data_IF_294430660143
#
_entry.id   IF_294430660143
#
_cell.length_a   1.000
_cell.length_b   1.000
_cell.length_c   1.000
_cell.angle_alpha   90.00
_cell.angle_beta   90.00
_cell.angle_gamma   90.00
#
_symmetry.space_group_name_H-M   'P 1'
#
loop_
_entity.id
_entity.type
_entity.pdbx_description
1 polymer ?
#
# COMPACT_ATOMS: atom_id res chain seq x y z
N UNK A 1 -37.76 56.85 24.03
CA UNK A 1 -38.68 55.85 23.72
C UNK A 1 -38.49 55.19 22.39
N UNK A 2 -37.60 56.05 21.64
CA UNK A 2 -37.55 55.47 20.14
C UNK A 2 -36.23 54.64 20.18
N UNK A 3 -35.43 54.69 20.72
CA UNK A 3 -34.23 53.87 20.87
C UNK A 3 -34.07 52.66 20.90
N UNK A 4 -35.31 52.16 22.24
CA UNK A 4 -35.74 51.21 22.79
C UNK A 4 -36.00 50.30 21.42
N UNK A 5 -37.05 50.25 20.74
CA UNK A 5 -38.11 50.30 19.33
C UNK A 5 -37.48 49.86 18.36
N UNK A 6 -36.17 50.29 18.69
CA UNK A 6 -35.15 50.29 17.10
C UNK A 6 -34.21 49.01 17.44
N UNK A 7 -33.89 48.64 18.64
CA UNK A 7 -32.97 47.90 19.29
C UNK A 7 -34.02 46.10 18.96
N UNK A 8 -35.46 46.52 19.71
CA UNK A 8 -35.98 45.36 19.70
C UNK A 8 -36.65 44.82 18.13
N UNK A 9 -36.75 45.68 17.14
CA UNK A 9 -36.48 45.16 15.91
C UNK A 9 -35.05 44.39 14.92
N UNK A 10 -34.13 44.74 15.50
CA UNK A 10 -32.80 44.65 15.06
C UNK A 10 -33.21 42.70 15.28
N UNK A 11 -32.84 42.99 16.47
CA UNK A 11 -32.86 41.73 18.04
C UNK A 11 -33.61 40.41 17.21
N UNK A 12 -34.86 41.09 16.83
CA UNK A 12 -36.07 39.83 16.25
C UNK A 12 -35.44 39.47 14.69
N UNK A 13 -35.20 40.48 13.87
CA UNK A 13 -34.34 40.45 12.70
C UNK A 13 -33.47 39.39 11.99
N UNK A 14 -32.25 39.68 13.42
CA UNK A 14 -30.95 38.93 13.74
C UNK A 14 -31.83 37.42 14.07
N UNK A 15 -33.02 37.15 15.28
CA UNK A 15 -33.10 36.37 15.14
C UNK A 15 -33.60 35.60 14.50
N UNK A 16 -34.53 36.09 13.36
CA UNK A 16 -35.10 35.56 12.31
C UNK A 16 -34.60 34.80 11.21
N UNK A 17 -32.99 35.80 10.92
CA UNK A 17 -31.71 35.69 10.05
C UNK A 17 -31.19 34.51 10.58
N UNK A 18 -31.43 34.22 11.65
CA UNK A 18 -30.42 32.75 12.51
C UNK A 18 -31.58 31.32 12.14
N UNK A 19 -32.65 31.74 11.82
CA UNK A 19 -34.01 30.69 11.87
C UNK A 19 -33.82 29.97 10.16
N UNK A 20 -32.69 31.16 9.45
CA UNK A 20 -33.28 31.14 8.07
C UNK A 20 -31.34 30.76 7.34
N UNK A 21 -30.45 30.33 8.51
CA UNK A 21 -29.39 29.61 7.95
C UNK A 21 -29.63 28.15 7.62
N UNK A 22 -29.55 27.50 6.25
CA UNK A 22 -29.57 26.40 6.14
C UNK A 22 -28.75 25.56 6.58
N UNK A 23 -29.37 24.71 7.73
CA UNK A 23 -28.53 23.75 8.18
C UNK A 23 -27.87 23.32 7.45
N UNK A 24 -26.43 22.53 8.24
CA UNK A 24 -25.49 21.98 7.34
C UNK A 24 -26.31 20.93 6.77
N UNK A 25 -26.60 20.92 5.47
CA UNK A 25 -27.74 19.79 4.72
C UNK A 25 -27.24 18.57 5.39
N UNK A 26 -27.62 17.41 6.46
CA UNK A 26 -26.61 16.28 6.85
C UNK A 26 -26.19 15.50 6.23
N UNK A 27 -25.01 15.10 5.89
CA UNK A 27 -24.45 14.08 4.61
C UNK A 27 -25.17 12.96 4.34
N UNK A 28 -26.27 12.36 3.25
CA UNK A 28 -26.73 11.68 3.10
C UNK A 28 -26.73 10.20 3.46
N UNK A 29 -26.87 9.43 4.22
CA UNK A 29 -26.77 8.33 4.71
C UNK A 29 -27.50 6.93 3.87
N UNK A 30 -26.56 5.87 2.94
CA UNK A 30 -27.60 5.01 2.04
C UNK A 30 -26.54 3.73 3.04
N UNK A 31 -27.75 3.43 4.30
CA UNK A 31 -27.15 2.20 4.71
C UNK A 31 -27.79 0.50 4.07
N UNK A 32 -26.42 -0.06 3.55
CA UNK A 32 -27.01 -1.28 2.81
C UNK A 32 -27.90 -2.40 3.27
N UNK A 33 -28.10 -2.17 4.85
CA UNK A 33 -29.11 -2.86 5.04
C UNK A 33 -30.22 -2.09 4.35
N UNK A 34 -30.43 -1.27 4.50
CA UNK A 34 -32.04 -0.67 4.08
C UNK A 34 -32.40 -1.29 2.20
N UNK A 35 -30.96 -1.21 1.71
CA UNK A 35 -31.15 -1.67 0.24
C UNK A 35 -30.83 -3.51 0.33
N UNK A 36 -31.89 -4.26 0.99
CA UNK A 36 -31.60 -5.68 1.34
C UNK A 36 -29.96 -6.12 1.56
N UNK A 37 -29.13 -5.79 2.09
CA UNK A 37 -28.13 -6.52 2.62
C UNK A 37 -27.88 -7.25 3.90
N UNK A 38 -27.78 -8.49 4.03
CA UNK A 38 -27.54 -9.49 4.73
C UNK A 38 -26.39 -9.62 5.57
N UNK A 39 -26.47 -9.75 7.27
CA UNK A 39 -25.66 -9.18 8.14
C UNK A 39 -25.23 -11.02 8.57
N UNK A 40 -25.37 -11.66 7.65
CA UNK A 40 -25.19 -13.17 8.10
C UNK A 40 -23.91 -13.60 7.58
N UNK A 41 -23.61 -13.32 6.67
CA UNK A 41 -21.90 -14.00 6.44
C UNK A 41 -22.35 -14.64 5.17
N UNK A 42 -23.75 -15.07 4.85
CA UNK A 42 -24.02 -16.41 3.64
C UNK A 42 -24.52 -15.68 2.78
N UNK A 43 -25.68 -14.63 2.65
CA UNK A 43 -26.48 -14.17 1.35
C UNK A 43 -25.48 -13.13 0.86
N UNK A 44 -25.67 -13.47 -0.41
CA UNK A 44 -24.95 -12.52 -1.25
C UNK A 44 -25.43 -10.81 -1.04
N UNK A 45 -25.16 -10.25 -0.85
CA UNK A 45 -25.18 -8.70 -0.44
C UNK A 45 -24.71 -8.04 -1.39
N UNK A 46 -23.63 -8.63 -2.85
CA UNK A 46 -23.17 -7.56 -3.43
C UNK A 46 -24.26 -6.62 -4.38
N UNK A 47 -25.27 -6.91 -4.77
CA UNK A 47 -26.44 -6.24 -5.57
C UNK A 47 -27.21 -5.27 -4.70
N UNK A 48 -27.02 -5.23 -2.99
CA UNK A 48 -27.56 -4.25 -2.23
C UNK A 48 -26.39 -3.03 -2.03
N UNK A 49 -25.08 -3.57 -2.08
CA UNK A 49 -23.93 -3.05 -1.76
C UNK A 49 -24.14 -2.03 -3.04
N UNK A 50 -24.00 -2.61 -4.64
CA UNK A 50 -23.54 -1.75 -5.23
C UNK A 50 -25.14 -0.96 -5.25
N UNK A 51 -26.47 -0.88 -5.26
CA UNK A 51 -27.30 -0.28 -5.47
C UNK A 51 -27.10 1.06 -4.39
N UNK A 52 -26.40 0.91 -3.47
CA UNK A 52 -26.46 1.74 -1.86
C UNK A 52 -25.13 2.50 -2.59
N UNK A 53 -23.99 2.28 -3.19
CA UNK A 53 -23.18 3.50 -3.49
C UNK A 53 -23.84 3.83 -5.11
N UNK A 54 -24.63 3.44 -6.20
CA UNK A 54 -25.24 4.02 -7.18
C UNK A 54 -25.61 5.18 -6.37
N UNK A 55 -26.92 5.04 -5.34
CA UNK A 55 -27.77 6.42 -5.16
C UNK A 55 -26.52 6.96 -4.58
N UNK A 56 -25.38 6.66 -3.11
CA UNK A 56 -24.67 7.76 -2.59
C UNK A 56 -23.86 8.84 -3.55
N UNK A 57 -23.59 7.72 -4.79
CA UNK A 57 -22.52 8.48 -5.75
C UNK A 57 -23.45 9.56 -6.57
N UNK A 58 -24.94 9.74 -6.90
CA UNK A 58 -25.70 10.75 -7.31
C UNK A 58 -26.10 11.75 -6.55
N UNK A 59 -25.85 11.77 -5.42
CA UNK A 59 -26.52 12.48 -4.32
C UNK A 59 -25.14 14.15 -4.72
N UNK A 60 -26.21 15.03 -4.64
CA UNK A 60 -25.70 15.98 -4.63
C UNK A 60 -25.00 16.96 -3.75
N UNK A 61 -25.39 16.46 -2.16
CA UNK A 61 -24.62 16.92 -1.15
C UNK A 61 -23.27 15.30 -0.71
N UNK A 62 -23.04 15.82 0.07
CA UNK A 62 -21.87 14.47 1.17
C UNK A 62 -22.56 13.45 1.43
N UNK A 63 -22.32 12.58 1.03
CA UNK A 63 -22.72 11.23 1.63
C UNK A 63 -22.09 10.06 1.99
N UNK A 64 -22.70 9.17 2.99
CA UNK A 64 -22.37 8.27 3.28
C UNK A 64 -22.62 6.40 3.11
N UNK A 65 -22.23 5.93 2.14
CA UNK A 65 -22.51 4.44 2.26
C UNK A 65 -22.22 3.61 3.61
N UNK A 66 -23.23 3.28 4.46
CA UNK A 66 -22.95 2.80 5.80
C UNK A 66 -23.40 1.61 5.60
N UNK A 67 -22.13 0.72 6.45
CA UNK A 67 -22.56 -0.93 6.56
C UNK A 67 -22.06 -0.97 7.81
N UNK A 68 -23.53 -1.29 8.46
CA UNK A 68 -23.68 -2.01 9.85
C UNK A 68 -22.75 -2.95 10.31
N UNK A 69 -22.45 -3.09 11.26
CA UNK A 69 -22.12 -4.23 12.83
C UNK A 69 -22.94 -5.56 11.91
N UNK A 70 -22.40 -6.82 11.18
CA UNK A 70 -22.62 -7.63 10.40
C UNK A 70 -21.25 -8.37 10.22
N UNK A 71 -21.85 -9.47 9.38
CA UNK A 71 -20.93 -10.20 8.76
C UNK A 71 -21.74 -10.03 6.94
N UNK A 72 -20.67 -9.33 6.20
CA UNK A 72 -21.82 -9.39 4.39
C UNK A 72 -20.92 -10.13 3.47
N UNK A 73 -21.62 -11.12 2.99
CA UNK A 73 -21.21 -11.69 1.96
C UNK A 73 -21.01 -11.01 0.50
N UNK A 74 -19.30 -10.79 0.26
CA UNK A 74 -19.72 -9.76 -0.72
C UNK A 74 -19.07 -10.28 -2.03
N UNK A 75 -19.54 -10.72 -3.24
CA UNK A 75 -18.52 -11.05 -4.76
C UNK A 75 -17.94 -9.73 -5.35
N UNK A 76 -17.57 -9.83 -6.16
CA UNK A 76 -16.88 -8.10 -6.86
C UNK A 76 -17.59 -7.93 -6.75
N UNK A 77 -17.32 -6.38 -6.46
CA UNK A 77 -18.16 -5.22 -6.56
C UNK A 77 -16.87 -4.34 -6.67
N UNK A 78 -17.36 -3.38 -7.95
CA UNK A 78 -16.93 -2.28 -8.04
C UNK A 78 -17.99 -0.91 -8.30
N UNK A 79 -16.79 -0.22 -7.10
CA UNK A 79 -17.95 1.39 -6.94
C UNK A 79 -17.72 2.07 -8.11
N UNK A 80 -18.09 2.68 -9.45
CA UNK A 80 -17.72 3.31 -10.15
C UNK A 80 -18.12 4.90 -9.74
N UNK A 81 -17.30 5.94 -10.02
CA UNK A 81 -17.22 7.54 -10.29
C UNK A 81 -18.04 7.39 -11.79
N UNK A 82 -17.47 9.06 -12.32
CA UNK A 82 -17.67 10.13 -11.05
C UNK A 82 -18.68 10.16 -10.26
N UNK A 83 -18.56 10.31 -9.23
CA UNK A 83 -19.57 10.78 -8.17
C UNK A 83 -20.19 12.67 -8.13
N UNK A 84 -21.43 12.67 -7.83
CA UNK A 84 -21.99 14.14 -7.76
C UNK A 84 -21.19 15.53 -6.63
N UNK A 85 -21.01 14.34 -5.95
CA UNK A 85 -20.69 15.41 -4.77
C UNK A 85 -18.96 14.93 -4.75
N UNK A 86 -17.72 15.52 -4.61
CA UNK A 86 -16.84 15.18 -3.89
C UNK A 86 -16.31 14.98 -2.45
N UNK A 87 -17.38 14.55 -2.24
CA UNK A 87 -17.46 13.80 -0.35
C UNK A 87 -18.07 12.66 0.08
N UNK A 88 -17.99 11.54 -0.73
CA UNK A 88 -18.14 10.07 -0.57
C UNK A 88 -17.93 9.54 0.60
N UNK A 89 -18.10 9.08 1.82
CA UNK A 89 -18.03 8.37 2.62
C UNK A 89 -18.27 6.85 2.67
N UNK A 90 -17.60 5.92 2.50
CA UNK A 90 -17.55 4.06 2.48
C UNK A 90 -17.50 3.87 4.13
N UNK A 91 -18.44 4.25 4.77
CA UNK A 91 -18.11 3.62 6.23
C UNK A 91 -18.51 2.17 6.37
N UNK A 92 -17.46 1.89 7.26
CA UNK A 92 -17.47 0.26 7.39
C UNK A 92 -17.53 -0.58 8.80
N UNK A 93 -18.74 -0.22 9.42
CA UNK A 93 -18.37 -1.02 11.33
C UNK A 93 -18.79 -2.67 11.35
N UNK A 94 -19.16 -3.12 10.10
CA UNK A 94 -19.13 -4.62 10.07
C UNK A 94 -17.97 -5.06 9.59
N UNK A 95 -17.63 -6.43 8.83
CA UNK A 95 -17.34 -7.40 8.13
C UNK A 95 -17.47 -7.31 7.07
N UNK A 96 -16.69 -7.46 5.58
CA UNK A 96 -16.87 -7.85 4.54
C UNK A 96 -16.17 -9.41 3.94
N UNK A 97 -16.57 -10.29 3.37
CA UNK A 97 -16.13 -11.45 3.27
C UNK A 97 -16.70 -11.58 1.88
N UNK A 98 -15.38 -12.48 1.18
CA UNK A 98 -15.42 -12.80 0.07
C UNK A 98 -16.11 -14.03 -0.31
N UNK A 99 -16.36 -14.75 -1.41
CA UNK A 99 -16.83 -15.68 -1.42
C UNK A 99 -15.72 -17.02 -0.85
N UNK A 100 -16.44 -18.24 -0.67
CA UNK A 100 -15.58 -19.62 -0.46
C UNK A 100 -14.71 -19.47 -1.68
N UNK A 101 -14.03 -20.34 -1.27
CA UNK A 101 -12.93 -21.04 -2.63
C UNK A 101 -12.16 -19.80 -3.07
N UNK A 102 -11.66 -19.95 -4.04
CA UNK A 102 -10.81 -19.15 -5.05
C UNK A 102 -11.28 -19.06 -6.49
N UNK A 103 -11.27 -17.69 -7.50
CA UNK A 103 -11.42 -17.61 -8.46
C UNK A 103 -12.71 -17.51 -8.97
N UNK A 104 -13.63 -17.27 -8.08
CA UNK A 104 -14.61 -16.51 -8.08
C UNK A 104 -14.79 -15.18 -8.59
N UNK A 105 -13.83 -14.48 -8.76
CA UNK A 105 -13.12 -13.35 -9.45
C UNK A 105 -13.47 -13.19 -11.10
N UNK A 106 -13.51 -14.50 -11.93
CA UNK A 106 -13.29 -14.10 -12.79
C UNK A 106 -12.24 -13.83 -13.32
N UNK A 107 -10.88 -14.24 -12.84
CA UNK A 107 -9.80 -13.33 -13.14
C UNK A 107 -9.67 -12.06 -13.14
N UNK A 108 -10.02 -11.43 -12.70
CA UNK A 108 -10.03 -9.99 -12.65
C UNK A 108 -8.69 -10.06 -11.80
N UNK A 109 -8.07 -10.31 -11.04
CA UNK A 109 -7.59 -9.95 -9.74
C UNK A 109 -7.82 -9.08 -8.65
N UNK A 110 -9.19 -8.90 -8.23
CA UNK A 110 -9.67 -7.58 -8.16
C UNK A 110 -11.28 -8.47 -7.45
N UNK A 111 -11.37 -7.40 -5.84
CA UNK A 111 -12.38 -8.21 -5.53
C UNK A 111 -12.97 -6.57 -4.92
N UNK A 112 -12.55 -6.02 -4.26
CA UNK A 112 -13.58 -4.27 -3.86
C UNK A 112 -12.55 -3.46 -4.61
N UNK A 113 -13.39 -2.79 -5.52
CA UNK A 113 -12.61 -1.87 -6.42
C UNK A 113 -13.94 -0.23 -5.68
N UNK A 114 -13.01 0.86 -6.09
CA UNK A 114 -13.28 1.77 -6.26
C UNK A 114 -12.69 2.48 -7.48
N UNK A 115 -13.16 3.08 -8.29
CA UNK A 115 -12.99 3.72 -9.43
C UNK A 115 -13.12 4.43 -10.30
N UNK A 116 -12.42 5.25 -10.63
CA UNK A 116 -12.46 6.72 -11.20
C UNK A 116 -13.41 7.71 -10.32
N UNK A 117 -13.30 7.56 -9.27
CA UNK A 117 -13.62 8.37 -8.11
C UNK A 117 -13.08 9.49 -7.44
N UNK A 118 -13.57 10.76 -7.36
CA UNK A 118 -12.61 11.64 -6.47
C UNK A 118 -13.36 12.31 -5.33
N UNK A 119 -12.56 12.80 -4.12
CA UNK A 119 -12.93 12.66 -2.66
C UNK A 119 -13.37 11.78 -2.15
N UNK A 120 -12.73 10.37 -1.93
CA UNK A 120 -13.85 9.34 -1.57
C UNK A 120 -12.74 8.86 0.02
N UNK A 121 -13.46 8.59 0.82
CA UNK A 121 -12.70 8.60 1.80
C UNK A 121 -13.25 6.66 2.61
N UNK A 122 -12.49 5.76 2.73
CA UNK A 122 -13.11 4.42 3.10
C UNK A 122 -12.51 4.66 4.64
N UNK A 123 -13.56 3.93 5.30
CA UNK A 123 -13.20 4.12 6.88
C UNK A 123 -13.53 2.77 7.45
N UNK A 124 -12.79 2.05 8.66
CA UNK A 124 -13.24 1.28 9.19
C UNK A 124 -13.19 -0.08 8.40
N UNK A 125 -14.06 -0.99 9.67
CA UNK A 125 -14.31 -2.12 9.43
C UNK A 125 -12.77 -3.32 8.94
N UNK A 126 -13.79 -4.37 8.42
CA UNK A 126 -12.79 -5.80 8.14
C UNK A 126 -13.35 -6.58 6.92
N UNK A 127 -12.30 -6.29 6.04
CA UNK A 127 -12.24 -7.09 4.87
C UNK A 127 -11.38 -8.64 4.97
N UNK A 128 -12.57 -9.64 4.96
CA UNK A 128 -11.89 -11.21 4.74
C UNK A 128 -11.71 -11.82 3.43
N UNK A 129 -10.62 -11.62 3.10
CA UNK A 129 -10.23 -12.31 1.35
C UNK A 129 -10.96 -13.61 1.67
N UNK A 130 -10.25 -15.07 2.72
CA UNK A 130 -10.64 -16.38 2.77
C UNK A 130 -9.65 -16.98 1.90
N UNK A 131 -8.31 -16.32 1.26
CA UNK A 131 -7.20 -16.40 0.66
C UNK A 131 -6.47 -17.87 1.43
N UNK A 132 -7.22 -18.59 2.16
CA UNK A 132 -6.58 -19.89 3.02
C UNK A 132 -6.28 -20.95 1.34
N UNK A 133 -7.64 -21.69 1.14
CA UNK A 133 -7.47 -22.56 -0.25
C UNK A 133 -6.78 -22.07 -1.17
N UNK A 134 -6.42 -20.85 -1.79
CA UNK A 134 -5.81 -20.64 -3.10
C UNK A 134 -4.14 -20.52 -2.55
N UNK A 135 -4.05 -20.27 -1.30
CA UNK A 135 -2.40 -20.41 -1.05
C UNK A 135 -2.17 -21.51 -0.74
N UNK A 136 -3.12 -22.76 -0.14
CA UNK A 136 -3.08 -23.82 -0.21
C UNK A 136 -2.48 -24.95 -2.12
N UNK A 137 -3.65 -24.33 -2.65
CA UNK A 137 -3.01 -24.55 -3.86
C UNK A 137 -1.59 -24.09 -4.33
N UNK A 138 -1.47 -22.52 -4.47
CA UNK A 138 0.35 -22.30 -4.35
C UNK A 138 1.08 -22.97 -3.75
N UNK A 139 1.07 -23.50 -2.73
CA UNK A 139 2.17 -24.12 -1.88
C UNK A 139 2.25 -25.44 -2.48
N UNK A 140 1.45 -26.20 -2.72
CA UNK A 140 1.27 -27.81 -3.74
C UNK A 140 1.26 -27.72 -4.73
N UNK A 141 0.90 -27.27 -5.95
CA UNK A 141 1.12 -27.27 -7.17
C UNK A 141 2.12 -26.39 -7.84
N UNK A 142 2.76 -26.95 -8.72
CA UNK A 142 3.65 -25.68 -9.89
C UNK A 142 2.95 -24.44 -10.12
N UNK A 143 3.69 -23.37 -10.65
CA UNK A 143 3.68 -22.29 -10.63
C UNK A 143 2.58 -22.05 -12.02
N UNK A 144 1.73 -20.87 -12.07
CA UNK A 144 0.93 -21.46 -13.33
C UNK A 144 -0.32 -22.35 -12.74
N UNK A 145 -0.46 -23.13 -12.33
CA UNK A 145 -1.99 -24.20 -11.88
C UNK A 145 -2.70 -23.95 -10.84
N UNK A 146 -2.45 -22.42 -10.25
CA UNK A 146 -3.51 -22.20 -10.10
C UNK A 146 -3.76 -20.68 -10.22
N UNK A 147 -5.65 -20.18 -10.14
CA UNK A 147 -5.62 -19.38 -10.91
C UNK A 147 -4.90 -17.73 -9.95
N UNK A 148 -4.78 -17.36 -10.79
CA UNK A 148 -4.60 -15.61 -10.18
C UNK A 148 -5.58 -15.23 -9.20
N UNK A 149 -5.16 -14.68 -7.81
CA UNK A 149 -5.75 -14.29 -6.79
C UNK A 149 -6.60 -13.20 -6.76
N UNK A 150 -7.45 -12.56 -6.00
CA UNK A 150 -8.30 -11.31 -5.97
C UNK A 150 -7.56 -10.40 -5.16
N UNK A 151 -7.42 -9.24 -5.20
CA UNK A 151 -7.10 -8.05 -4.10
C UNK A 151 -8.08 -7.66 -3.41
N UNK A 152 -7.39 -7.84 -2.34
CA UNK A 152 -9.20 -7.65 -1.48
C UNK A 152 -9.19 -5.85 -1.73
N UNK A 153 -8.73 -4.63 -1.65
CA UNK A 153 -9.43 -3.41 -1.72
C UNK A 153 -8.72 -2.40 -2.99
N UNK A 154 -9.18 -1.90 -4.06
CA UNK A 154 -8.10 -1.76 -5.07
C UNK A 154 -8.96 -0.15 -5.30
N UNK A 155 -7.80 0.68 -5.44
CA UNK A 155 -8.31 1.95 -5.40
C UNK A 155 -7.72 2.29 -7.03
N UNK A 156 -8.55 2.50 -8.42
CA UNK A 156 -8.34 2.71 -9.21
C UNK A 156 -8.59 4.28 -9.83
N UNK A 157 -7.87 4.29 -10.82
CA UNK A 157 -7.95 5.82 -11.65
C UNK A 157 -8.87 6.73 -10.73
N UNK A 158 -8.20 7.29 -9.34
CA UNK A 158 -9.09 8.02 -8.42
C UNK A 158 -8.25 9.05 -7.84
N UNK A 159 -8.56 10.10 -7.68
CA UNK A 159 -8.15 11.23 -6.92
C UNK A 159 -8.64 11.51 -5.38
N UNK A 160 -7.92 12.20 -4.98
CA UNK A 160 -8.21 12.49 -3.57
C UNK A 160 -9.17 11.77 -2.52
N UNK A 161 -8.55 10.59 -2.27
CA UNK A 161 -8.68 9.35 -1.15
C UNK A 161 -8.15 8.83 -0.31
N UNK A 162 -9.37 8.84 0.95
CA UNK A 162 -8.46 8.70 2.14
C UNK A 162 -9.02 7.11 2.52
N UNK A 163 -8.40 6.51 2.39
CA UNK A 163 -8.46 5.05 3.24
C UNK A 163 -7.78 4.73 4.92
N UNK A 164 -8.85 4.83 5.97
CA UNK A 164 -8.98 4.66 7.34
C UNK A 164 -8.86 3.76 8.13
N UNK A 165 -8.44 3.17 8.89
CA UNK A 165 -8.60 2.28 9.93
C UNK A 165 -9.16 0.79 9.53
N UNK A 166 -8.48 0.59 8.18
CA UNK A 166 -9.57 -0.46 7.78
C UNK A 166 -8.79 -1.74 8.24
N UNK A 167 -9.08 -2.76 8.42
CA UNK A 167 -8.30 -4.28 9.01
C UNK A 167 -8.66 -5.19 7.60
N UNK A 168 -7.77 -5.21 6.62
CA UNK A 168 -7.58 -6.74 6.04
C UNK A 168 -6.99 -7.83 5.82
N UNK A 169 -7.77 -9.26 6.22
CA UNK A 169 -7.44 -10.17 6.58
C UNK A 169 -7.24 -11.43 5.44
N UNK A 170 -6.27 -12.33 4.91
CA UNK A 170 -6.10 -13.53 4.56
C UNK A 170 -6.96 -13.07 2.96
N UNK A 171 -5.92 -12.02 2.36
CA UNK A 171 -6.48 -11.95 1.06
C UNK A 171 -5.65 -13.20 0.00
N UNK A 172 -6.10 -12.86 -0.65
CA UNK A 172 -6.01 -14.09 -2.03
C UNK A 172 -4.27 -13.68 -2.63
N UNK A 173 -4.47 -12.09 -2.89
CA UNK A 173 -3.22 -11.70 -3.77
C UNK A 173 -3.47 -10.36 -2.81
N UNK A 174 -2.79 -9.04 -3.37
CA UNK A 174 -2.54 -7.90 -2.44
C UNK A 174 -3.89 -7.45 -1.79
N UNK A 175 -3.24 -7.23 -0.48
CA UNK A 175 -4.41 -6.66 0.70
C UNK A 175 -5.01 -4.99 0.34
N UNK A 176 -4.24 -4.44 0.12
CA UNK A 176 -4.56 -2.82 -0.44
C UNK A 176 -3.97 -2.47 -2.00
N UNK A 177 -4.33 -1.79 -2.86
CA UNK A 177 -4.16 -1.49 -4.27
C UNK A 177 -3.94 -0.11 -4.53
N UNK A 178 -3.28 0.76 -4.44
CA UNK A 178 -3.67 1.81 -5.18
C UNK A 178 -3.06 2.22 -6.91
N UNK A 179 -3.78 2.01 -7.74
CA UNK A 179 -3.54 2.27 -9.29
C UNK A 179 -3.77 3.30 -9.80
N UNK A 180 -2.92 4.20 -10.76
CA UNK A 180 -3.35 5.20 -11.86
C UNK A 180 -3.91 6.58 -11.09
N UNK A 181 -3.67 6.55 -9.46
CA UNK A 181 -4.49 7.32 -8.28
C UNK A 181 -3.47 8.69 -8.08
N UNK A 182 -3.98 9.60 -7.91
CA UNK A 182 -3.21 10.74 -7.49
C UNK A 182 -4.11 11.33 -5.83
N UNK A 183 -3.00 11.34 -4.85
CA UNK A 183 -3.75 12.24 -3.57
C UNK A 183 -3.67 11.14 -3.01
N UNK A 184 -3.64 9.97 -3.19
CA UNK A 184 -3.88 9.11 -2.12
C UNK A 184 -3.47 8.61 -0.49
N UNK A 185 -4.06 8.62 0.68
CA UNK A 185 -3.93 8.57 1.75
C UNK A 185 -4.42 7.71 2.46
N UNK A 186 -3.19 6.58 2.53
CA UNK A 186 -3.72 5.17 3.34
C UNK A 186 -3.13 5.20 4.32
N UNK A 187 -3.82 5.16 5.70
CA UNK A 187 -3.82 5.30 7.12
C UNK A 187 -4.51 4.39 8.24
N UNK A 188 -3.43 4.42 9.46
CA UNK A 188 -4.08 3.01 10.35
C UNK A 188 -4.58 2.18 9.78
N UNK A 189 -4.34 1.16 8.78
CA UNK A 189 -4.61 -0.03 8.43
C UNK A 189 -4.11 -1.10 8.68
N UNK A 190 -4.20 -2.00 9.13
CA UNK A 190 -4.11 -3.17 9.00
C UNK A 190 -4.19 -4.17 8.66
N UNK A 191 -3.01 -4.92 8.37
CA UNK A 191 -3.39 -6.28 7.36
C UNK A 191 -2.47 -7.57 8.35
N UNK A 192 -3.27 -8.50 7.89
CA UNK A 192 -3.18 -9.35 8.98
C UNK A 192 -2.78 -10.90 7.89
N UNK A 193 -1.97 -11.78 7.21
CA UNK A 193 -1.70 -12.56 6.74
C UNK A 193 -0.53 -13.64 7.25
N UNK A 194 -0.35 -14.95 7.28
CA UNK A 194 0.71 -15.50 7.45
C UNK A 194 2.25 -15.31 6.68
N UNK A 195 2.80 -15.85 7.09
CA UNK A 195 4.57 -15.47 6.75
C UNK A 195 4.72 -15.97 5.30
N UNK A 196 3.92 -17.38 5.21
CA UNK A 196 3.87 -18.39 4.47
C UNK A 196 2.42 -18.16 3.26
N UNK A 197 1.66 -17.25 3.40
CA UNK A 197 1.10 -16.97 2.17
C UNK A 197 1.71 -16.10 0.94
N UNK A 198 1.51 -16.73 -0.24
CA UNK A 198 2.24 -16.72 -1.52
C UNK A 198 1.37 -15.51 -1.94
N UNK A 199 2.53 -14.21 -2.43
CA UNK A 199 2.02 -13.06 -2.97
C UNK A 199 1.28 -12.22 -2.48
N UNK A 200 1.29 -11.94 -1.20
CA UNK A 200 -0.16 -11.08 -0.39
C UNK A 200 0.44 -9.74 0.08
N UNK A 201 1.22 -9.26 -0.57
CA UNK A 201 1.41 -7.80 -0.76
C UNK A 201 0.69 -6.84 0.18
N UNK A 202 1.29 -6.02 1.29
CA UNK A 202 0.69 -5.48 2.37
C UNK A 202 -0.20 -4.52 1.57
N UNK A 203 0.28 -3.26 1.04
CA UNK A 203 0.20 -2.15 0.29
C UNK A 203 1.16 -2.18 -0.88
N UNK A 204 0.10 -2.20 -2.25
CA UNK A 204 0.73 -1.93 -3.44
C UNK A 204 0.94 -0.80 -4.00
N UNK A 205 1.43 -0.29 -4.32
CA UNK A 205 1.16 1.30 -5.11
C UNK A 205 1.76 0.83 -6.77
N UNK A 206 0.90 1.26 -7.74
CA UNK A 206 1.27 1.41 -9.15
C UNK A 206 0.99 2.02 -9.76
N UNK A 207 1.83 3.19 -10.96
CA UNK A 207 1.02 4.08 -11.51
C UNK A 207 0.64 5.29 -10.55
N UNK A 208 1.17 5.76 -9.49
CA UNK A 208 0.09 6.61 -9.18
C UNK A 208 1.24 7.78 -8.64
N UNK A 209 0.69 9.09 -8.50
CA UNK A 209 1.23 10.21 -7.88
C UNK A 209 1.32 10.63 -6.63
N UNK A 210 1.89 11.14 -5.68
CA UNK A 210 0.98 12.09 -4.85
C UNK A 210 0.67 10.94 -3.18
N UNK A 211 1.05 9.92 -2.83
CA UNK A 211 0.53 8.69 -2.61
C UNK A 211 0.78 8.98 -0.78
N UNK A 212 0.45 8.45 0.29
CA UNK A 212 1.18 8.79 1.54
C UNK A 212 0.37 7.68 1.80
N UNK A 213 1.59 6.95 2.73
CA UNK A 213 1.23 5.42 3.85
C UNK A 213 1.75 6.10 5.09
N UNK A 214 0.71 6.27 5.89
CA UNK A 214 0.71 6.71 7.42
C UNK A 214 0.51 5.46 8.62
N UNK A 215 1.17 4.96 9.59
CA UNK A 215 0.47 4.58 10.80
C UNK A 215 0.04 3.22 11.01
N UNK A 216 0.32 2.47 9.65
CA UNK A 216 0.11 0.61 9.25
C UNK A 216 1.09 -0.04 9.98
N UNK A 217 0.01 -0.86 10.50
CA UNK A 217 0.67 -2.49 10.88
C UNK A 217 0.91 -3.77 9.97
N UNK A 218 1.55 -4.27 9.24
CA UNK A 218 1.72 -5.14 8.13
C UNK A 218 2.16 -6.15 8.50
N UNK A 219 1.50 -7.62 8.54
CA UNK A 219 2.32 -8.69 8.49
C UNK A 219 1.36 -9.52 7.35
N UNK A 220 2.40 -10.22 6.65
CA UNK A 220 2.28 -10.68 5.27
C UNK A 220 3.37 -11.79 4.82
N UNK A 221 3.16 -12.87 3.90
CA UNK A 221 3.90 -13.34 3.50
C UNK A 221 4.48 -12.67 2.36
N UNK A 222 4.50 -11.52 1.58
CA UNK A 222 5.30 -10.55 0.78
C UNK A 222 5.87 -9.76 1.09
N UNK A 223 5.87 -8.72 -0.14
CA UNK A 223 6.40 -7.19 0.47
C UNK A 223 5.06 -6.83 1.34
N UNK A 224 5.99 -5.81 2.64
CA UNK A 224 5.26 -5.28 3.34
C UNK A 224 4.19 -3.74 2.70
N UNK A 225 5.38 -3.22 1.94
CA UNK A 225 4.66 -1.87 1.10
C UNK A 225 5.15 -2.41 -0.37
N UNK A 226 4.93 -2.47 -1.32
CA UNK A 226 5.40 -2.32 -2.83
C UNK A 226 5.31 -1.10 -3.81
N UNK A 227 6.41 -1.18 -4.54
CA UNK A 227 6.20 0.21 -5.12
C UNK A 227 7.05 -0.47 -6.44
N UNK A 228 5.19 -0.62 -7.46
CA UNK A 228 5.60 -0.55 -9.09
C UNK A 228 5.97 0.22 -9.62
N UNK A 229 6.11 0.30 -10.72
CA UNK A 229 6.64 1.18 -11.80
C UNK A 229 5.60 2.57 -12.13
N UNK A 230 6.24 3.25 -12.56
CA UNK A 230 5.08 5.04 -13.03
C UNK A 230 4.53 5.20 -11.63
N UNK A 231 5.71 5.27 -10.71
CA UNK A 231 5.46 6.47 -8.92
C UNK A 231 6.25 7.57 -9.03
N UNK A 232 5.46 8.34 -8.36
CA UNK A 232 6.18 9.87 -8.11
C UNK A 232 5.49 10.41 -6.68
N UNK A 233 6.54 11.08 -5.73
CA UNK A 233 6.21 11.38 -4.29
C UNK A 233 5.45 10.75 -4.08
N UNK A 234 5.92 9.85 -3.09
CA UNK A 234 5.63 8.70 -1.93
C UNK A 234 6.80 8.89 -0.92
N UNK A 235 5.52 9.11 0.45
CA UNK A 235 5.40 9.42 1.56
C UNK A 235 4.78 8.26 2.40
N UNK A 236 6.24 7.30 3.16
CA UNK A 236 5.50 6.27 3.76
C UNK A 236 6.12 6.48 5.06
N UNK A 237 5.85 6.38 6.35
CA UNK A 237 5.98 7.07 7.30
C UNK A 237 5.24 5.94 8.44
N UNK A 238 5.71 5.78 9.60
CA UNK A 238 5.42 5.58 11.19
C UNK A 238 4.26 3.34 10.62
N UNK A 239 5.16 2.89 9.92
CA UNK A 239 5.02 1.67 9.46
C UNK A 239 5.84 0.54 9.88
N UNK A 240 5.10 -0.09 10.42
CA UNK A 240 5.76 -1.46 10.82
C UNK A 240 5.22 -3.05 10.13
N UNK A 241 6.29 -3.93 9.82
CA UNK A 241 6.48 -4.57 8.89
C UNK A 241 7.05 -5.60 9.61
N UNK A 242 6.33 -6.86 9.59
CA UNK A 242 7.03 -8.17 9.89
C UNK A 242 5.90 -9.25 10.58
N UNK A 243 6.04 -10.53 10.04
CA UNK A 243 6.57 -10.86 8.90
C UNK A 243 6.57 -10.35 7.36
N UNK A 244 7.22 -10.83 6.54
CA UNK A 244 7.19 -10.27 5.63
C UNK A 244 8.29 -9.90 4.54
N UNK A 245 8.49 -9.35 3.11
CA UNK A 245 9.45 -9.16 2.62
C UNK A 245 10.53 -8.11 2.71
N UNK A 246 9.53 -6.57 3.56
CA UNK A 246 10.25 -5.11 3.64
C UNK A 246 9.32 -4.59 2.91
N UNK A 247 9.73 -3.35 2.71
CA UNK A 247 9.53 -2.25 1.99
C UNK A 247 10.84 -2.04 0.45
N UNK A 248 9.93 -2.65 -0.48
CA UNK A 248 10.35 -2.94 -1.69
C UNK A 248 9.86 -1.75 -3.30
N UNK A 249 11.05 -1.02 -3.44
CA UNK A 249 10.71 -0.46 -4.91
C UNK A 249 11.07 -1.28 -5.32
N UNK A 250 10.14 -1.57 -6.62
CA UNK A 250 10.05 -2.34 -7.73
C UNK A 250 9.49 -4.02 -7.72
N UNK A 251 9.11 -4.92 -8.06
CA UNK A 251 10.53 -4.72 -9.52
C UNK A 251 9.98 -3.75 -10.71
N UNK A 252 11.26 -3.37 -11.09
CA UNK A 252 11.12 -2.58 -12.23
C UNK A 252 11.70 -3.31 -13.39
N UNK A 253 11.20 -3.24 -14.31
CA UNK A 253 12.25 -3.53 -16.09
C UNK A 253 11.73 -5.05 -16.36
N UNK A 254 10.22 -5.50 -15.65
CA UNK A 254 9.62 -6.65 -16.78
C UNK A 254 8.39 -6.35 -17.31
N UNK A 255 7.80 -4.90 -17.44
CA UNK A 255 6.70 -4.43 -18.42
C UNK A 255 7.72 -4.60 -19.81
N UNK A 256 6.92 -4.79 -20.92
CA UNK A 256 7.15 -4.73 -22.48
C UNK A 256 6.17 -3.52 -22.51
N UNK A 257 6.80 -2.52 -22.92
CA UNK A 257 5.37 -1.55 -23.50
C UNK A 257 5.30 -0.22 -22.87
N UNK A 258 5.98 -0.48 -21.75
CA UNK A 258 6.70 1.33 -21.18
C UNK A 258 7.77 1.68 -21.73
N UNK A 259 7.35 3.25 -22.48
CA UNK A 259 8.32 4.17 -22.67
C UNK A 259 9.77 4.73 -22.05
N UNK A 260 9.24 4.26 -20.46
CA UNK A 260 10.39 4.43 -18.92
C UNK A 260 9.73 3.90 -18.09
N UNK A 261 10.01 2.82 -17.43
CA UNK A 261 9.74 2.44 -16.09
C UNK A 261 10.50 3.66 -14.96
N UNK A 262 9.84 4.35 -14.30
CA UNK A 262 10.39 5.16 -13.35
C UNK A 262 9.62 5.13 -12.04
N UNK A 263 10.47 5.43 -10.82
CA UNK A 263 10.03 5.99 -9.89
C UNK A 263 10.72 6.55 -8.97
N UNK A 264 10.54 7.83 -8.79
CA UNK A 264 10.87 9.09 -8.38
C UNK A 264 10.25 9.81 -7.09
N UNK A 265 11.27 10.43 -5.86
CA UNK A 265 10.87 11.14 -4.96
C UNK A 265 9.88 10.43 -3.87
N UNK A 266 11.00 9.49 -3.42
CA UNK A 266 10.05 8.29 -2.15
C UNK A 266 10.99 8.04 -1.30
N UNK A 267 9.99 8.81 0.19
CA UNK A 267 10.59 8.56 1.10
C UNK A 267 9.93 7.86 2.46
N UNK A 268 10.97 6.75 2.79
CA UNK A 268 10.61 6.21 3.91
C UNK A 268 10.91 6.48 4.88
N UNK A 269 10.63 6.82 6.46
CA UNK A 269 10.97 7.39 7.23
C UNK A 269 10.02 7.10 8.76
N UNK A 270 10.63 6.45 9.92
CA UNK A 270 9.52 6.00 10.68
C UNK A 270 10.00 4.95 10.74
N UNK A 271 10.35 3.37 10.19
CA UNK A 271 9.69 2.18 9.99
C UNK A 271 10.59 1.30 11.38
N UNK A 272 9.50 -0.08 11.37
CA UNK A 272 10.22 -1.05 12.07
C UNK A 272 10.26 -2.13 11.61
N UNK A 273 11.03 -3.12 10.77
CA UNK A 273 11.09 -4.52 10.82
C UNK A 273 11.43 -5.59 11.72
N UNK A 274 11.06 -6.39 11.44
CA UNK A 274 10.98 -7.84 12.29
C UNK A 274 10.65 -9.02 11.77
N UNK A 275 11.63 -9.99 11.49
CA UNK A 275 11.64 -11.44 11.23
C UNK A 275 11.00 -10.79 9.90
N UNK A 276 11.46 -10.05 8.80
CA UNK A 276 11.49 -9.97 7.31
C UNK A 276 12.93 -10.44 6.57
N UNK A 277 12.24 -10.58 5.53
CA UNK A 277 13.61 -11.40 4.10
C UNK A 277 14.04 -10.13 3.83
N UNK A 278 13.61 -8.97 3.59
CA UNK A 278 14.50 -7.82 3.59
C UNK A 278 13.73 -6.45 4.34
N UNK A 279 14.59 -5.62 4.33
CA UNK A 279 14.39 -4.08 5.56
C UNK A 279 13.81 -3.68 3.96
N UNK A 280 14.66 -2.46 3.95
CA UNK A 280 14.60 -1.64 2.57
C UNK A 280 15.15 -1.91 1.22
N UNK A 281 14.73 -2.20 0.42
CA UNK A 281 14.72 -3.17 -0.72
C UNK A 281 14.73 -2.31 -2.30
N UNK A 282 15.28 -1.95 -3.01
CA UNK A 282 15.29 -2.02 -4.48
C UNK A 282 15.47 -2.97 -5.43
N UNK A 283 15.04 -3.49 -6.54
CA UNK A 283 14.68 -4.34 -6.79
C UNK A 283 14.22 -4.10 -8.90
N UNK A 284 15.02 -4.54 -9.59
CA UNK A 284 15.32 -4.38 -10.84
C UNK A 284 16.01 -5.11 -11.75
N UNK A 285 14.68 -6.00 -13.18
CA UNK A 285 15.19 -6.97 -13.71
C UNK A 285 16.49 -6.62 -14.08
N UNK A 286 17.58 -7.87 -14.47
CA UNK A 286 18.32 -8.16 -15.07
C UNK A 286 18.17 -7.94 -16.61
N UNK A 287 17.37 -7.76 -17.02
CA UNK A 287 17.08 -7.86 -18.86
C UNK A 287 16.01 -6.71 -18.71
N UNK A 288 16.18 -5.91 -17.67
CA UNK A 288 15.56 -4.43 -18.20
C UNK A 288 16.25 -3.46 -19.60
N UNK A 289 15.30 -2.70 -19.93
CA UNK A 289 15.68 -2.29 -21.31
C UNK A 289 16.04 -0.56 -20.43
N UNK A 290 15.22 0.37 -19.99
CA UNK A 290 15.06 1.54 -19.81
C UNK A 290 14.39 2.07 -19.06
N UNK A 291 14.75 2.67 -17.60
CA UNK A 291 13.77 3.27 -16.35
C UNK A 291 15.37 4.10 -15.68
N UNK A 292 14.25 4.57 -14.28
CA UNK A 292 14.88 4.90 -13.27
C UNK A 292 14.51 4.83 -11.83
N UNK A 293 15.53 4.51 -10.94
CA UNK A 293 15.03 5.15 -9.70
C UNK A 293 15.38 5.74 -9.19
N UNK A 294 15.09 7.23 -8.85
CA UNK A 294 15.93 8.25 -8.36
C UNK A 294 15.00 9.38 -6.85
N UNK A 295 15.61 9.64 -5.97
CA UNK A 295 15.48 10.30 -5.09
C UNK A 295 14.59 9.77 -4.30
N UNK A 296 15.41 8.76 -3.62
CA UNK A 296 15.42 7.74 -2.33
C UNK A 296 15.80 8.43 -1.12
N UNK A 297 14.94 8.37 -0.08
CA UNK A 297 15.54 8.85 0.99
C UNK A 297 14.77 7.42 1.98
N UNK A 298 15.62 6.81 2.87
CA UNK A 298 15.33 5.57 3.75
C UNK A 298 15.75 6.22 4.49
N UNK A 299 14.66 6.59 5.66
CA UNK A 299 15.60 7.49 7.43
C UNK A 299 14.48 6.45 8.05
N UNK A 300 15.19 6.80 9.89
CA UNK A 300 14.87 6.30 10.84
C UNK A 300 14.41 4.93 10.70
N UNK A 301 15.06 4.22 10.49
CA UNK A 301 14.44 2.64 10.61
C UNK A 301 14.89 1.58 11.30
N UNK A 302 14.03 1.04 12.17
CA UNK A 302 14.44 -0.18 12.68
C UNK A 302 14.77 -1.83 12.52
N UNK A 303 15.21 -2.62 12.68
CA UNK A 303 15.46 -4.07 12.07
C UNK A 303 15.47 -4.58 13.36
N UNK A 304 15.12 -5.98 13.39
CA UNK A 304 14.69 -7.14 14.12
C UNK A 304 14.97 -8.61 13.88
N UNK A 305 15.77 -8.99 13.21
CA UNK A 305 16.13 -10.20 12.64
C UNK A 305 15.96 -10.17 11.15
N UNK A 306 16.31 -8.94 10.37
CA UNK A 306 15.94 -9.05 9.06
C UNK A 306 16.93 -10.03 8.39
N UNK A 307 16.95 -10.39 7.19
CA UNK A 307 17.36 -11.39 6.56
C UNK A 307 18.56 -10.36 5.99
N UNK A 308 17.87 -9.84 4.84
CA UNK A 308 18.54 -8.34 3.97
C UNK A 308 18.30 -6.77 4.56
N UNK A 309 18.86 -6.69 5.34
CA UNK A 309 18.09 -5.40 6.10
C UNK A 309 18.33 -4.10 5.27
N UNK A 310 19.65 -3.81 4.08
CA UNK A 310 19.44 -3.03 3.35
C UNK A 310 20.13 -3.48 1.97
N UNK A 311 18.90 -3.61 0.77
CA UNK A 311 19.23 -3.79 -0.41
C UNK A 311 19.17 -3.47 -1.70
N UNK A 312 20.22 -3.17 -2.83
CA UNK A 312 19.50 -2.82 -3.87
C UNK A 312 20.19 -4.35 -5.20
N UNK A 313 18.99 -4.56 -5.40
CA UNK A 313 19.23 -6.09 -6.56
C UNK A 313 19.07 -5.31 -8.00
N UNK A 314 20.04 -5.11 -8.50
CA UNK A 314 19.61 -4.97 -10.19
C UNK A 314 19.92 -6.25 -10.93
N UNK A 315 20.57 -7.63 -10.52
CA UNK A 315 20.43 -8.95 -11.05
C UNK A 315 18.75 -9.81 -10.53
N UNK A 316 17.34 -9.02 -9.70
CA UNK A 316 16.86 -9.40 -9.45
C UNK A 316 16.23 -10.58 -11.16
N UNK A 317 15.66 -11.32 -10.87
CA UNK A 317 15.52 -13.31 -11.58
C UNK A 317 14.19 -14.11 -11.35
N UNK A 318 13.77 -13.72 -10.22
CA UNK A 318 12.71 -14.53 -8.89
C UNK A 318 12.68 -16.52 -10.19
N UNK A 319 12.03 -16.02 -11.67
CA UNK A 319 11.44 -16.74 -12.09
C UNK A 319 12.19 -17.62 -13.07
N UNK A 320 13.82 -17.10 -13.17
CA UNK A 320 14.76 -17.24 -14.49
C UNK A 320 13.92 -16.15 -16.11
N UNK A 321 14.31 -16.84 -16.43
CA UNK A 321 14.28 -16.03 -18.06
C UNK A 321 15.09 -14.87 -18.40
N UNK A 322 15.67 -14.35 -17.41
CA UNK A 322 17.30 -13.44 -17.54
C UNK A 322 17.86 -14.53 -18.35
N UNK A 323 18.17 -13.66 -19.43
CA UNK A 323 19.49 -14.65 -19.97
C UNK A 323 20.83 -13.70 -19.15
N UNK A 324 21.69 -14.94 -18.71
CA UNK A 324 23.37 -14.85 -17.82
C UNK A 324 24.26 -13.74 -18.49
N UNK A 325 23.45 -13.06 -19.36
CA UNK A 325 24.65 -11.82 -19.63
C UNK A 325 23.70 -10.48 -19.63
N UNK A 326 22.25 -10.45 -19.71
CA UNK A 326 21.83 -8.85 -19.10
C UNK A 326 21.95 -8.32 -18.01
N UNK A 327 22.18 -7.02 -18.49
CA UNK A 327 22.50 -6.00 -17.41
C UNK A 327 21.47 -5.38 -17.29
N UNK A 328 20.89 -4.72 -16.13
CA UNK A 328 19.63 -4.23 -16.00
C UNK A 328 19.74 -2.56 -16.36
N UNK A 329 18.71 -1.89 -17.17
CA UNK A 329 18.46 -0.71 -17.70
C UNK A 329 18.42 -0.05 -17.27
N UNK A 330 17.67 -0.14 -15.85
CA UNK A 330 17.48 0.68 -14.51
C UNK A 330 18.45 1.57 -14.13
N UNK A 331 18.21 3.02 -14.29
CA UNK A 331 19.47 3.71 -13.87
C UNK A 331 19.36 3.93 -12.20
N UNK A 332 19.51 3.62 -11.09
CA UNK A 332 19.64 4.18 -9.51
C UNK A 332 20.65 5.12 -9.24
N UNK A 333 19.96 6.28 -8.95
CA UNK A 333 20.85 7.08 -8.74
C UNK A 333 19.88 8.19 -7.13
N UNK A 334 20.85 8.73 -6.42
CA UNK A 334 20.44 9.54 -5.38
C UNK A 334 19.23 8.62 -4.55
N UNK A 335 19.97 7.93 -3.51
CA UNK A 335 19.48 6.84 -2.78
C UNK A 335 20.04 7.06 -1.60
N UNK A 336 19.51 7.96 -0.44
CA UNK A 336 19.66 8.40 0.70
C UNK A 336 19.55 7.04 1.95
N UNK A 337 20.29 6.72 2.94
CA UNK A 337 20.05 6.11 3.89
C UNK A 337 20.49 6.58 5.29
N UNK A 338 19.83 6.49 5.88
CA UNK A 338 19.95 7.96 7.58
C UNK A 338 19.18 6.57 8.31
N UNK A 339 19.89 6.97 9.50
CA UNK A 339 19.98 6.80 10.98
C UNK A 339 19.23 5.04 10.77
N UNK A 340 19.50 4.28 9.69
CA UNK A 340 19.11 2.74 10.26
C UNK A 340 20.06 1.76 11.00
N UNK A 341 18.85 1.39 12.05
CA UNK A 341 19.90 0.59 13.04
C UNK A 341 18.87 -0.71 13.48
N UNK A 342 19.36 -1.75 13.88
CA UNK A 342 19.44 -2.93 14.20
C UNK A 342 19.89 -4.55 14.00
N UNK A 343 19.52 -5.38 13.71
CA UNK A 343 20.08 -6.81 13.81
C UNK A 343 19.62 -7.27 12.41
N UNK A 344 20.42 -8.03 11.39
CA UNK A 344 20.85 -8.57 10.88
C UNK A 344 20.37 -10.19 10.44
N UNK A 345 19.83 -11.30 10.74
CA UNK A 345 19.54 -12.52 10.53
C UNK A 345 20.58 -13.27 9.12
N UNK A 346 21.36 -12.87 8.61
CA UNK A 346 22.32 -13.01 7.86
C UNK A 346 23.34 -11.86 7.67
N UNK A 347 24.86 -12.62 7.34
CA UNK A 347 25.76 -11.63 7.18
C UNK A 347 26.17 -10.72 6.85
N UNK A 348 25.21 -10.56 5.41
CA UNK A 348 25.43 -9.54 4.45
C UNK A 348 24.70 -8.62 4.96
N UNK A 349 24.62 -7.18 5.70
CA UNK A 349 23.08 -6.71 6.22
C UNK A 349 23.10 -5.42 4.94
N UNK A 350 24.27 -5.20 4.66
CA UNK A 350 24.28 -4.11 3.13
C UNK A 350 24.80 -4.25 2.20
N UNK A 351 23.69 -5.08 1.32
CA UNK A 351 24.22 -5.16 -0.30
C UNK A 351 23.83 -4.29 -1.34
N UNK A 352 24.81 -3.16 -1.94
CA UNK A 352 24.39 -3.26 -3.17
C UNK A 352 25.07 -3.63 -4.48
N UNK A 353 24.24 -4.46 -5.08
CA UNK A 353 24.40 -5.63 -6.50
C UNK A 353 24.11 -4.78 -7.53
N UNK A 354 24.98 -3.67 -7.74
CA UNK A 354 24.34 -2.98 -9.50
C UNK A 354 25.42 -3.53 -10.61
N UNK A 355 24.20 -2.80 -11.12
CA UNK A 355 24.77 -3.58 -12.67
C UNK A 355 25.93 -3.25 -13.76
N UNK A 356 26.50 -3.38 -14.03
CA UNK A 356 27.85 -2.99 -15.06
C UNK A 356 27.61 -2.12 -15.69
N UNK A 357 26.73 -2.45 -16.87
CA UNK A 357 25.98 -0.91 -17.70
C UNK A 357 25.39 -0.09 -17.49
N UNK A 358 24.56 -0.10 -15.95
CA UNK A 358 24.25 1.45 -15.21
C UNK A 358 24.73 1.08 -13.93
N UNK A 359 25.63 1.47 -13.63
CA UNK A 359 26.07 1.69 -12.30
C UNK A 359 25.67 2.43 -11.03
N UNK A 360 24.86 2.14 -10.19
CA UNK A 360 24.27 3.18 -9.23
C UNK A 360 24.83 4.13 -8.75
N UNK A 361 24.88 5.67 -8.80
CA UNK A 361 25.73 6.77 -8.25
C UNK A 361 24.94 7.76 -7.24
N UNK A 362 25.62 8.33 -6.44
CA UNK A 362 25.19 8.83 -5.38
C UNK A 362 24.44 8.30 -4.23
N UNK A 363 24.72 6.99 -4.16
CA UNK A 363 24.15 5.76 -2.52
C UNK A 363 24.91 7.13 -1.65
N UNK A 364 23.93 7.17 -0.38
CA UNK A 364 24.99 7.99 0.77
C UNK A 364 24.41 7.10 2.04
N UNK A 365 25.15 7.09 2.61
CA UNK A 365 24.90 5.60 4.24
C UNK A 365 25.69 7.08 5.60
N UNK A 366 24.04 7.30 6.11
CA UNK A 366 24.74 8.39 7.37
C UNK A 366 23.80 7.36 8.42
N UNK A 367 24.90 7.41 9.46
CA UNK A 367 24.59 6.71 10.64
C UNK A 367 23.80 5.63 10.72
N UNK A 368 24.43 4.83 9.92
CA UNK A 368 23.26 3.08 9.79
C UNK A 368 24.26 2.23 10.63
N UNK A 369 24.11 1.61 11.54
CA UNK A 369 23.93 0.36 12.74
C UNK A 369 23.41 -0.91 12.36
N UNK A 370 23.78 -1.62 11.64
CA UNK A 370 23.29 -3.15 11.44
C UNK A 370 24.75 -3.79 12.03
N UNK A 371 24.02 -5.33 13.00
CA UNK A 371 24.58 -6.43 13.32
C UNK A 371 24.24 -7.56 12.62
N UNK A 372 25.34 -8.33 13.07
CA UNK A 372 24.49 -9.45 12.31
C UNK A 372 24.14 -10.65 14.01
N UNK A 373 23.29 -11.01 14.07
CA UNK A 373 22.61 -12.21 14.89
C UNK A 373 22.40 -13.48 14.61
N UNK A 374 23.41 -14.13 15.03
CA UNK A 374 22.94 -15.89 15.10
C UNK A 374 22.71 -16.28 16.00
N UNK A 375 21.51 -16.65 16.69
CA UNK A 375 21.13 -17.05 17.56
C UNK A 375 21.67 -15.70 18.93
N UNK A 376 21.65 -16.49 19.92
CA UNK A 376 21.73 -15.18 21.13
C UNK A 376 23.37 -14.93 20.80
N UNK A 377 24.19 -14.91 19.89
CA UNK A 377 25.24 -14.68 19.29
C UNK A 377 25.44 -13.31 18.85
N UNK A 378 25.89 -12.02 19.16
CA UNK A 378 26.25 -10.72 18.19
C UNK A 378 27.37 -10.72 17.71
N UNK A 379 27.47 -11.06 16.24
CA UNK A 379 28.41 -11.06 15.13
C UNK A 379 28.65 -9.87 14.04
N UNK A 380 30.10 -9.38 13.76
CA UNK A 380 30.49 -8.10 12.93
C UNK A 380 28.95 -8.75 11.65
N UNK A 381 28.40 -7.86 11.01
CA UNK A 381 27.47 -7.76 9.96
C UNK A 381 28.99 -7.21 8.53
N UNK A 382 28.66 -7.49 7.43
CA UNK A 382 29.37 -7.42 6.30
C UNK A 382 28.69 -6.57 5.54
N UNK A 383 29.18 -5.36 4.53
CA UNK A 383 28.40 -4.88 3.42
C UNK A 383 29.18 -5.72 2.48
N UNK A 384 28.69 -5.52 0.86
CA UNK A 384 29.19 -6.11 -0.35
C UNK A 384 28.40 -5.23 -1.22
N UNK A 385 29.27 -4.78 -2.42
CA UNK A 385 29.27 -3.60 -3.28
C UNK A 385 29.76 -4.07 -4.59
N UNK A 386 28.87 -3.92 -5.60
CA UNK A 386 29.13 -3.93 -6.45
C UNK A 386 28.33 -3.13 -8.16
N UNK A 387 29.63 -2.04 -8.30
CA UNK A 387 29.25 -1.25 -9.49
C UNK A 387 28.45 0.10 -8.44
N UNK A 388 28.87 -0.02 -7.36
CA UNK A 388 28.00 1.02 -6.69
C UNK A 388 28.98 2.31 -6.04
N UNK A 389 28.57 2.98 -6.35
CA UNK A 389 29.25 4.62 -6.27
C UNK A 389 28.47 5.57 -5.15
N UNK A 390 29.05 6.14 -3.82
CA UNK A 390 28.49 6.78 -3.22
C UNK A 390 29.90 7.67 -2.07
N UNK A 391 28.92 7.86 -0.96
CA UNK A 391 29.34 7.85 0.19
C UNK A 391 28.93 7.88 1.66
N UNK A 392 29.48 7.86 2.47
CA UNK A 392 29.44 7.19 3.82
C UNK A 392 29.89 8.45 4.97
N UNK A 393 29.03 8.46 5.80
CA UNK A 393 29.58 9.51 7.05
C UNK A 393 28.46 8.96 8.32
N UNK A 394 29.61 9.85 9.06
CA UNK A 394 29.05 9.23 10.78
C UNK A 394 29.29 7.96 11.14
N UNK A 395 28.41 7.27 11.87
CA UNK A 395 28.90 5.82 11.88
C UNK A 395 28.23 4.82 11.43
N UNK A 396 28.85 4.74 10.56
CA UNK A 396 28.33 3.57 9.78
C UNK A 396 29.11 1.66 10.04
N UNK A 397 28.44 0.77 10.54
CA UNK A 397 28.19 -0.68 11.19
C UNK A 397 27.56 -1.14 10.18
N UNK A 398 27.63 -2.10 9.28
CA UNK A 398 29.73 -2.54 8.75
C UNK A 398 29.89 -1.92 8.05
N UNK A 399 31.49 -1.47 8.32
CA UNK A 399 32.18 -0.42 7.36
C UNK A 399 31.75 -0.70 5.61
N UNK A 400 31.89 0.39 5.27
CA UNK A 400 30.65 0.93 3.99
C UNK A 400 31.78 -0.05 3.07
N UNK A 401 31.32 -0.23 2.17
CA UNK A 401 31.93 -0.47 0.93
C UNK A 401 31.73 0.17 -0.18
N UNK A 402 31.10 1.35 -0.58
CA UNK A 402 31.40 2.34 -1.17
C UNK A 402 32.54 3.48 -1.38
#
# INVERSE_FOLDING_TARGET
MAMAKAMLSLLVHLHAALLFLPEPAGAAVYNVARYGASGDGAADSTRPFLRAWADACRSPRPATVYVPPGKYLVGRATFVGPCSSRAVTFSITGTLVAPAGYGWDGASGQWITFESVVGLTVSGGTLDGRGETLWACKQKQPRGHCPTGASSLTISNSRDVVVDGLKSVSSELFHVVVLQSRGVTVRRVTVDAPADSPNTDGIHIHKSMNVAVYDAAIRTGDDCVSVGPGNSNLWIERVACGPGHGISIGSLGKQQGMAVEAVQNVTVKTTRFTGTTNGLRIKTWGSSKRGFVRGVTFADSTMSGVDNPIIIDQHYCPDGGCAARQSSGIKISEVEYVNVRGSSSTPVAVSFDCSRSNPCSGIRLRDVRLTYQKSLQVAKAMSSCRNAEGSASGLVVPPSCL
#
